data_IF_340095913991
#
_entry.id   IF_340095913991
#
_cell.length_a   1.000
_cell.length_b   1.000
_cell.length_c   1.000
_cell.angle_alpha   90.00
_cell.angle_beta   90.00
_cell.angle_gamma   90.00
#
_symmetry.space_group_name_H-M   'P 1'
#
loop_
_entity.id
_entity.type
_entity.pdbx_description
1 polymer ?
#
# COMPACT_ATOMS: atom_id res chain seq x y z
N UNK A 1 22.97 14.18 1.32
CA UNK A 1 24.17 12.82 2.02
C UNK A 1 23.95 12.01 1.43
N UNK A 2 25.12 11.33 1.42
CA UNK A 2 25.81 10.47 0.20
C UNK A 2 26.64 9.79 1.23
N UNK A 3 25.86 8.06 1.45
CA UNK A 3 26.23 7.20 2.55
C UNK A 3 26.04 5.54 1.80
N UNK A 4 26.48 5.02 1.72
CA UNK A 4 26.47 3.33 1.69
C UNK A 4 25.66 2.45 2.95
N UNK A 5 24.57 2.31 2.00
CA UNK A 5 23.73 1.39 3.08
C UNK A 5 23.96 0.24 3.33
N UNK A 6 24.72 -0.69 1.94
CA UNK A 6 25.05 -2.10 1.83
C UNK A 6 26.31 -2.27 1.14
N UNK A 7 26.62 -3.37 1.11
CA UNK A 7 28.41 -3.62 -0.02
C UNK A 7 27.44 -4.15 -1.50
N UNK A 8 27.82 -4.24 -2.60
CA UNK A 8 27.58 -4.28 -3.35
C UNK A 8 26.70 -3.73 -4.06
N UNK A 9 26.93 -4.26 -5.84
CA UNK A 9 25.72 -3.56 -6.24
C UNK A 9 24.14 -3.18 -6.24
N UNK A 10 23.32 -2.16 -6.06
CA UNK A 10 21.96 -1.88 -5.86
C UNK A 10 21.24 -2.87 -6.41
N UNK A 11 20.03 -3.92 -5.81
CA UNK A 11 19.36 -4.69 -6.13
C UNK A 11 18.10 -3.87 -6.29
N UNK A 12 16.96 -4.88 -7.08
CA UNK A 12 15.69 -4.37 -6.76
C UNK A 12 15.11 -5.74 -6.05
N UNK A 13 15.40 -6.46 -4.82
CA UNK A 13 14.55 -6.83 -4.48
C UNK A 13 15.42 -7.08 -2.79
N UNK A 14 15.06 -7.46 -2.10
CA UNK A 14 15.77 -7.75 -0.33
C UNK A 14 16.08 -9.03 -0.80
N UNK A 15 16.17 -10.06 -1.69
CA UNK A 15 16.52 -10.96 -1.81
C UNK A 15 18.43 -11.59 -1.99
N UNK A 16 19.26 -11.76 -0.89
CA UNK A 16 20.60 -11.38 -1.01
C UNK A 16 21.05 -10.28 -0.85
N UNK A 17 20.61 -9.32 -0.23
CA UNK A 17 20.84 -8.01 0.30
C UNK A 17 21.26 -8.42 1.57
N UNK A 18 22.53 -8.16 1.77
CA UNK A 18 23.00 -8.26 3.08
C UNK A 18 23.06 -6.69 4.09
N UNK A 19 22.16 -6.84 4.84
CA UNK A 19 22.07 -5.19 5.70
C UNK A 19 23.71 -5.13 6.83
N UNK A 20 24.51 -4.17 6.76
CA UNK A 20 24.94 -4.34 8.00
C UNK A 20 24.40 -3.81 9.23
N UNK A 21 24.76 -4.15 10.43
CA UNK A 21 24.16 -4.34 12.06
C UNK A 21 23.21 -4.77 12.07
N UNK A 22 22.34 -4.01 12.25
CA UNK A 22 20.94 -4.38 12.99
C UNK A 22 19.88 -3.33 11.89
N UNK A 23 20.18 -3.33 10.64
CA UNK A 23 19.73 -2.52 9.73
C UNK A 23 18.86 -3.96 8.98
N UNK A 24 17.84 -3.44 8.54
CA UNK A 24 16.70 -4.27 7.65
C UNK A 24 16.56 -4.02 6.30
N UNK A 25 16.37 -4.70 5.62
CA UNK A 25 16.12 -4.72 3.71
C UNK A 25 14.86 -4.17 4.19
N UNK A 26 14.52 -3.27 3.49
CA UNK A 26 13.10 -2.85 2.76
C UNK A 26 13.19 -2.49 1.15
N UNK A 27 11.94 -2.91 0.70
CA UNK A 27 11.40 -2.09 -1.21
C UNK A 27 11.13 -0.94 -1.18
N UNK A 28 11.21 -0.05 -1.71
CA UNK A 28 10.18 0.84 -2.55
C UNK A 28 9.06 0.68 -3.17
N UNK A 29 8.18 1.55 -3.41
CA UNK A 29 7.17 1.23 -4.89
C UNK A 29 7.81 0.47 -5.63
N UNK A 30 8.91 1.37 -6.44
CA UNK A 30 9.38 0.95 -7.27
C UNK A 30 10.71 -0.29 -7.19
N UNK A 31 9.94 -1.35 -6.18
CA UNK A 31 10.84 -2.45 -5.94
C UNK A 31 12.59 -2.08 -5.75
N UNK A 32 13.19 -1.24 -5.31
CA UNK A 32 14.86 -0.87 -4.58
C UNK A 32 14.59 -1.01 -3.69
N UNK A 33 15.61 -1.77 -3.58
CA UNK A 33 16.62 -1.92 -1.85
C UNK A 33 17.47 -1.35 -0.80
N UNK A 34 16.58 -1.24 -0.02
CA UNK A 34 17.16 -0.08 1.10
C UNK A 34 17.34 -0.90 2.36
N UNK A 35 18.68 -0.35 3.14
CA UNK A 35 18.91 -1.06 4.58
C UNK A 35 18.87 0.25 5.56
N UNK A 36 17.72 0.12 6.65
CA UNK A 36 17.34 0.96 7.04
C UNK A 36 17.55 0.27 8.34
N UNK A 37 17.79 1.28 9.25
CA UNK A 37 17.09 0.79 11.07
C UNK A 37 15.62 0.85 11.43
N UNK A 38 14.79 0.15 11.76
CA UNK A 38 13.11 -0.19 11.66
C UNK A 38 13.11 0.41 13.39
N UNK A 39 12.38 1.47 13.79
CA UNK A 39 12.09 1.81 14.91
C UNK A 39 11.33 0.25 15.54
N UNK A 40 11.99 0.16 16.98
CA UNK A 40 10.99 -1.00 17.66
C UNK A 40 10.26 -0.47 18.71
N UNK A 41 10.45 0.57 19.52
CA UNK A 41 9.79 1.04 20.47
C UNK A 41 8.53 2.22 19.89
N UNK A 42 7.66 1.86 20.30
CA UNK A 42 6.42 2.68 20.12
C UNK A 42 5.95 2.99 21.09
N UNK A 43 5.09 4.46 21.57
CA UNK A 43 4.27 4.46 22.28
C UNK A 43 3.53 3.89 22.46
N UNK A 44 2.72 3.64 24.15
CA UNK A 44 1.70 3.07 24.28
C UNK A 44 0.40 4.15 24.09
N UNK A 45 -0.47 3.30 23.84
CA UNK A 45 -1.95 4.06 23.35
C UNK A 45 -2.86 4.39 23.90
N UNK A 46 -3.17 5.85 23.83
CA UNK A 46 -3.90 6.46 24.64
C UNK A 46 -5.15 6.66 24.11
N UNK A 47 -6.04 6.36 22.71
CA UNK A 47 -7.07 6.48 22.56
C UNK A 47 -7.42 5.91 21.51
N UNK A 48 -9.07 5.42 21.97
CA UNK A 48 -9.09 4.25 20.39
C UNK A 48 -9.09 4.62 19.06
N UNK A 49 -9.00 6.28 18.63
CA UNK A 49 -9.19 6.69 17.58
C UNK A 49 -7.79 6.48 16.80
N UNK A 50 -6.11 5.97 17.25
CA UNK A 50 -5.31 5.09 17.31
C UNK A 50 -5.08 4.14 16.25
N UNK A 51 -6.17 3.44 16.59
CA UNK A 51 -6.12 2.29 15.78
C UNK A 51 -6.32 2.14 14.61
N UNK A 52 -5.54 1.15 14.03
CA UNK A 52 -5.74 1.04 12.63
C UNK A 52 -5.78 -0.35 11.87
N UNK A 53 -6.44 -0.80 10.77
CA UNK A 53 -6.70 -1.69 9.97
C UNK A 53 -5.72 -1.83 8.90
N UNK A 54 -4.98 -2.96 9.09
CA UNK A 54 -4.17 -2.72 7.93
C UNK A 54 -4.69 -3.41 6.46
N UNK A 55 -3.92 -3.38 5.30
CA UNK A 55 -4.29 -4.32 4.50
C UNK A 55 -4.27 -6.05 4.38
N UNK A 56 -3.51 -6.34 5.28
CA UNK A 56 -2.91 -7.45 5.63
C UNK A 56 -4.11 -8.13 6.68
N UNK A 57 -5.25 -6.96 7.16
CA UNK A 57 -6.21 -7.54 7.58
C UNK A 57 -5.56 -7.85 9.36
N UNK A 58 -4.68 -7.39 9.64
CA UNK A 58 -3.90 -7.03 11.20
C UNK A 58 -4.35 -5.32 11.86
N UNK A 59 -5.06 -5.52 13.02
CA UNK A 59 -5.15 -4.54 13.62
C UNK A 59 -3.79 -4.03 14.43
N UNK A 60 -3.41 -2.94 13.96
CA UNK A 60 -2.46 -2.06 14.55
C UNK A 60 -2.82 -1.08 15.47
N UNK A 61 -1.95 -0.78 16.62
CA UNK A 61 -2.49 -0.09 17.41
C UNK A 61 -2.65 1.63 17.45
N UNK A 62 -1.55 1.51 16.65
CA UNK A 62 -0.99 3.18 16.40
C UNK A 62 -0.06 2.62 14.70
N UNK A 63 -0.22 4.22 14.36
CA UNK A 63 0.61 4.19 12.68
C UNK A 63 2.25 3.42 12.90
N UNK A 64 2.69 4.19 14.55
CA UNK A 64 4.22 2.96 14.74
C UNK A 64 4.17 2.04 15.06
N UNK A 65 3.27 1.13 15.48
CA UNK A 65 3.10 -0.32 15.49
C UNK A 65 2.91 -0.65 13.93
N UNK A 66 2.08 0.02 13.03
CA UNK A 66 2.18 -0.37 11.70
C UNK A 66 3.36 -0.51 10.62
N UNK A 67 3.79 0.60 11.11
CA UNK A 67 5.14 1.31 10.21
C UNK A 67 6.29 0.25 10.51
N UNK A 68 6.28 -0.10 11.90
CA UNK A 68 7.68 -0.80 12.58
C UNK A 68 7.14 -2.47 12.02
N UNK A 69 5.89 -3.01 11.90
CA UNK A 69 5.63 -4.07 10.91
C UNK A 69 5.63 -3.95 9.69
N UNK A 70 5.58 -2.51 9.23
CA UNK A 70 6.13 -2.77 7.50
C UNK A 70 7.51 -2.74 7.24
N UNK A 71 8.39 -2.20 8.38
CA UNK A 71 9.27 -2.17 8.10
C UNK A 71 10.12 -3.80 8.00
N UNK A 72 9.81 -4.12 9.60
CA UNK A 72 9.88 -5.77 9.75
C UNK A 72 10.03 -6.43 8.13
N UNK A 73 8.89 -6.71 7.72
CA UNK A 73 8.27 -7.30 6.72
C UNK A 73 8.99 -6.67 5.91
N UNK A 74 9.73 -5.90 5.30
CA UNK A 74 10.46 -5.67 4.08
C UNK A 74 9.74 -4.82 3.06
N UNK A 75 8.10 -4.85 3.20
CA UNK A 75 7.35 -4.06 2.08
C UNK A 75 6.75 -3.50 2.54
N UNK A 76 5.67 -2.88 1.90
CA UNK A 76 4.67 -1.98 2.14
C UNK A 76 3.24 -2.71 2.53
N UNK A 77 2.65 -3.08 3.96
CA UNK A 77 1.14 -3.06 4.66
C UNK A 77 0.49 -2.18 3.74
N UNK A 78 0.50 -1.31 4.44
CA UNK A 78 -0.69 -0.02 3.87
C UNK A 78 -1.55 -0.04 4.58
N UNK A 79 -2.66 0.97 5.21
CA UNK A 79 -3.68 1.40 5.78
C UNK A 79 -4.85 1.08 5.10
N UNK A 80 -5.31 0.19 5.46
CA UNK A 80 -7.23 -0.54 4.78
C UNK A 80 -7.90 0.74 5.46
N UNK A 81 -8.14 0.85 6.82
CA UNK A 81 -8.58 2.16 7.26
C UNK A 81 -8.50 2.96 8.62
N UNK A 82 -9.48 3.12 8.98
CA UNK A 82 -8.98 3.79 10.36
C UNK A 82 -10.15 3.05 11.24
N UNK A 83 -9.44 2.94 12.70
CA UNK A 83 -10.01 2.09 13.68
C UNK A 83 -9.99 0.40 13.60
N UNK A 84 -10.22 -0.17 14.34
CA UNK A 84 -9.44 -1.58 14.67
C UNK A 84 -10.41 -2.60 13.16
N UNK A 85 -9.10 -3.40 12.83
CA UNK A 85 -10.44 -4.59 11.59
C UNK A 85 -12.00 -5.00 12.17
N UNK A 86 -12.18 -5.16 10.96
CA UNK A 86 -13.56 -6.28 11.35
C UNK A 86 -13.89 -6.75 10.10
N UNK A 87 -14.77 -7.98 10.64
CA UNK A 87 -15.23 -8.72 9.46
C UNK A 87 -16.31 -8.37 8.59
N UNK A 88 -16.14 -7.24 7.74
CA UNK A 88 -16.84 -7.11 6.74
C UNK A 88 -16.99 -7.98 5.88
N UNK A 89 -18.32 -8.12 5.03
CA UNK A 89 -18.86 -8.77 4.13
C UNK A 89 -18.89 -7.93 2.31
N UNK A 90 -18.85 -6.48 2.85
CA UNK A 90 -18.75 -5.61 1.88
C UNK A 90 -18.38 -3.95 2.32
N UNK A 91 -18.11 -3.07 1.27
CA UNK A 91 -18.32 -2.10 1.49
C UNK A 91 -19.08 -1.26 2.40
N UNK A 92 -20.57 -2.08 2.70
CA UNK A 92 -21.44 -1.05 3.29
C UNK A 92 -20.89 -1.36 4.69
N UNK A 93 -20.33 -2.16 5.40
CA UNK A 93 -19.69 -2.47 6.76
C UNK A 93 -18.71 -1.83 7.07
N UNK A 94 -18.19 -0.94 6.32
CA UNK A 94 -16.90 -0.03 6.37
C UNK A 94 -16.78 1.34 6.26
N UNK A 95 -16.76 2.07 7.57
CA UNK A 95 -17.02 3.15 7.46
C UNK A 95 -15.92 3.94 6.70
N UNK A 96 -15.58 5.06 5.87
CA UNK A 96 -14.22 5.79 5.51
C UNK A 96 -14.66 7.19 6.10
N UNK A 97 -13.16 7.38 6.47
CA UNK A 97 -13.11 9.29 6.89
C UNK A 97 -13.79 9.87 6.33
N UNK A 98 -13.70 10.86 6.05
CA UNK A 98 -14.00 12.31 4.87
C UNK A 98 -13.71 12.01 4.24
N UNK A 99 -14.09 12.26 3.00
CA UNK A 99 -13.40 12.49 1.71
C UNK A 99 -12.61 11.01 1.21
N UNK A 100 -12.78 10.23 1.99
CA UNK A 100 -12.84 8.85 1.17
C UNK A 100 -13.48 7.45 0.84
N UNK A 101 -13.75 7.11 0.13
CA UNK A 101 -14.77 6.12 -0.69
C UNK A 101 -14.07 4.56 -0.15
N UNK A 102 -14.80 3.76 0.16
CA UNK A 102 -14.40 2.33 0.41
C UNK A 102 -14.50 1.60 -1.00
N UNK A 103 -13.28 0.50 -1.44
CA UNK A 103 -12.89 0.12 -2.65
C UNK A 103 -13.18 -1.51 -1.80
N UNK A 104 -13.88 -2.49 -2.64
CA UNK A 104 -13.90 -3.61 -2.30
C UNK A 104 -12.47 -4.66 -3.16
N UNK A 105 -12.34 -5.29 -2.01
CA UNK A 105 -11.02 -6.47 -2.84
C UNK A 105 -11.33 -7.58 -2.80
N UNK A 106 -12.86 -7.89 -3.84
CA UNK A 106 -13.50 -9.55 -3.97
C UNK A 106 -12.36 -10.91 -3.58
N UNK A 107 -11.24 -10.96 -4.20
CA UNK A 107 -10.36 -11.51 -3.92
C UNK A 107 -9.60 -11.42 -2.27
N UNK A 108 -9.48 -10.80 -1.72
CA UNK A 108 -9.01 -10.84 -0.43
C UNK A 108 -10.65 -10.90 0.59
N UNK A 109 -11.84 -10.46 0.30
CA UNK A 109 -13.00 -10.26 1.04
C UNK A 109 -12.64 -9.18 2.04
N UNK A 110 -11.41 -8.13 1.50
CA UNK A 110 -11.72 -6.75 2.25
C UNK A 110 -11.73 -5.59 1.61
N UNK A 111 -12.47 -4.68 2.50
CA UNK A 111 -12.43 -3.27 1.86
C UNK A 111 -11.10 -2.06 2.06
N UNK A 112 -10.88 -1.51 1.67
CA UNK A 112 -9.79 -0.38 1.70
C UNK A 112 -10.72 1.04 1.13
N UNK A 113 -10.52 2.30 2.35
CA UNK A 113 -11.00 3.28 2.37
C UNK A 113 -9.35 4.43 1.45
N UNK A 114 -10.10 4.76 0.52
CA UNK A 114 -8.88 5.18 -0.45
C UNK A 114 -9.74 6.61 -0.87
N UNK A 115 -8.90 7.56 -0.58
CA UNK A 115 -9.22 8.91 -1.61
C UNK A 115 -9.14 8.91 -2.78
N UNK A 116 -10.11 9.75 -3.79
CA UNK A 116 -10.77 9.14 -5.25
C UNK A 116 -10.33 10.64 -5.66
N UNK A 117 -9.25 10.75 -6.32
CA UNK A 117 -9.46 11.88 -7.63
C UNK A 117 -10.48 11.89 -8.31
N UNK A 118 -10.81 13.19 -8.06
CA UNK A 118 -12.25 13.80 -9.39
C UNK A 118 -11.77 13.84 -10.90
N UNK A 119 -10.13 14.15 -10.96
CA UNK A 119 -9.58 14.68 -12.27
C UNK A 119 -8.42 14.00 -12.26
N UNK A 120 -7.98 13.38 -13.69
CA UNK A 120 -6.75 13.04 -14.47
C UNK A 120 -6.27 13.68 -14.90
N UNK A 121 -4.80 13.94 -15.34
CA UNK A 121 -4.24 14.70 -16.41
C UNK A 121 -4.04 14.40 -17.62
N UNK A 122 -4.00 14.89 -18.50
CA UNK A 122 -4.31 14.38 -19.95
C UNK A 122 -2.70 13.23 -19.83
N UNK A 123 -3.50 11.79 -19.95
CA UNK A 123 -2.61 11.01 -19.87
C UNK A 123 -1.85 10.81 -21.79
N UNK A 124 -0.51 10.29 -21.89
CA UNK A 124 0.19 9.53 -22.80
C UNK A 124 -0.42 8.71 -22.95
N UNK A 125 0.30 7.89 -24.40
CA UNK A 125 -0.57 6.52 -24.89
C UNK A 125 0.93 5.76 -23.54
N UNK A 126 1.94 5.46 -23.53
CA UNK A 126 2.62 5.31 -23.01
C UNK A 126 2.98 4.92 -21.53
N UNK A 127 1.77 5.33 -20.75
CA UNK A 127 1.46 5.45 -19.45
C UNK A 127 0.36 4.41 -19.08
N UNK A 128 -0.24 3.86 -20.52
CA UNK A 128 -0.85 2.98 -20.14
C UNK A 128 -1.07 1.62 -19.19
N UNK A 129 -1.82 1.36 -18.44
CA UNK A 129 -1.31 0.09 -17.37
C UNK A 129 -2.54 -1.10 -17.64
N UNK A 130 -2.39 -2.03 -17.82
CA UNK A 130 -3.13 -3.57 -17.81
C UNK A 130 -3.40 -3.62 -16.38
N UNK A 131 -4.98 -3.53 -15.89
CA UNK A 131 -5.03 -3.43 -14.18
C UNK A 131 -5.93 -4.95 -13.52
N UNK A 132 -5.89 -5.22 -12.37
CA UNK A 132 -6.21 -6.40 -12.05
C UNK A 132 -7.30 -6.86 -12.60
N UNK A 133 -8.48 -6.27 -13.23
CA UNK A 133 -9.68 -6.78 -13.74
C UNK A 133 -8.98 -7.12 -15.13
N UNK A 134 -7.81 -7.21 -15.60
CA UNK A 134 -8.08 -7.26 -16.67
C UNK A 134 -7.93 -6.33 -18.38
N UNK A 135 -8.68 -5.38 -17.46
CA UNK A 135 -8.63 -4.01 -18.69
C UNK A 135 -7.89 -3.12 -18.84
N UNK A 136 -7.60 -2.73 -19.80
CA UNK A 136 -6.50 -1.51 -19.93
C UNK A 136 -7.08 -0.31 -20.07
N UNK A 137 -6.15 1.04 -19.04
CA UNK A 137 -6.66 1.76 -18.33
C UNK A 137 -5.40 3.20 -19.00
N UNK A 138 -6.02 4.22 -19.31
CA UNK A 138 -4.64 5.16 -20.52
C UNK A 138 -3.82 5.09 -19.54
N UNK A 139 -4.05 5.51 -18.04
CA UNK A 139 -3.28 6.24 -17.16
C UNK A 139 -3.83 5.31 -15.84
N UNK A 140 -2.54 4.99 -14.63
CA UNK A 140 -2.60 4.36 -13.25
C UNK A 140 -4.14 5.47 -12.84
N UNK A 141 -3.55 6.74 -12.86
CA UNK A 141 -5.21 7.71 -12.32
C UNK A 141 -6.55 7.16 -12.93
N UNK A 142 -5.94 7.06 -14.16
CA UNK A 142 -7.58 6.78 -14.83
C UNK A 142 -7.87 5.53 -14.42
N UNK A 143 -7.44 4.47 -14.25
CA UNK A 143 -7.58 3.12 -13.45
C UNK A 143 -7.85 3.53 -12.10
N UNK A 144 -7.19 4.06 -11.31
CA UNK A 144 -8.01 4.41 -9.55
C UNK A 144 -8.94 5.68 -9.65
N UNK A 145 -9.09 6.11 -10.71
CA UNK A 145 -10.74 6.82 -11.07
C UNK A 145 -11.99 5.49 -11.40
N UNK A 146 -11.46 4.60 -12.03
CA UNK A 146 -12.35 3.68 -12.42
C UNK A 146 -12.82 2.85 -11.18
N UNK A 147 -11.67 2.33 -10.22
CA UNK A 147 -12.10 1.70 -9.47
C UNK A 147 -13.19 2.72 -8.16
N UNK A 148 -12.60 4.13 -8.27
CA UNK A 148 -13.51 4.49 -6.99
C UNK A 148 -14.57 4.96 -7.81
N UNK A 149 -15.12 4.78 -8.75
CA UNK A 149 -16.41 4.55 -9.37
C UNK A 149 -17.02 3.51 -9.41
N UNK A 150 -16.67 2.56 -9.46
CA UNK A 150 -16.96 1.45 -9.28
C UNK A 150 -17.41 0.56 -7.63
N UNK A 151 -16.37 0.71 -6.95
CA UNK A 151 -16.71 1.10 -5.70
C UNK A 151 -15.37 -0.75 -5.18
N UNK A 152 -14.56 -1.12 -6.18
CA UNK A 152 -14.00 -1.91 -6.21
C UNK A 152 -12.48 -2.26 -6.32
N UNK A 153 -11.17 -2.26 -5.88
CA UNK A 153 -10.11 -2.45 -5.71
C UNK A 153 -9.66 -2.89 -6.91
N UNK A 154 -8.79 -2.03 -7.71
CA UNK A 154 -7.94 -2.26 -8.70
C UNK A 154 -6.69 -1.81 -8.21
N UNK A 155 -5.72 -2.65 -8.96
CA UNK A 155 -4.12 -2.80 -8.73
C UNK A 155 -3.62 -2.72 -10.31
N UNK A 156 -2.80 -2.16 -10.59
CA UNK A 156 -1.50 -2.27 -11.91
C UNK A 156 -0.88 -3.26 -11.77
N UNK A 157 -1.21 -4.72 -12.53
CA UNK A 157 -0.84 -5.83 -13.10
C UNK A 157 0.52 -5.96 -13.37
N UNK A 158 0.48 -4.72 -14.52
CA UNK A 158 2.24 -4.59 -15.43
C UNK A 158 1.44 -3.25 -16.48
N UNK A 159 2.57 -2.61 -16.71
CA UNK A 159 2.70 -1.19 -17.32
C UNK A 159 2.35 -1.86 -19.16
N UNK A 160 1.78 -0.87 -19.82
CA UNK A 160 1.20 -1.41 -21.17
C UNK A 160 -0.38 -1.73 -20.64
N UNK A 161 -0.60 -2.25 -22.19
CA UNK A 161 -1.70 -2.35 -22.47
C UNK A 161 -2.13 -4.24 -22.01
N UNK A 162 -2.97 -4.76 -21.61
CA UNK A 162 -3.24 -5.85 -21.43
C UNK A 162 -2.79 -7.73 -22.42
N UNK A 163 -2.36 -6.44 -23.53
CA UNK A 163 -2.66 -7.67 -24.98
C UNK A 163 -1.08 -8.62 -24.75
#
# INVERSE_FOLDING_TARGET
>A
DLDVQYQGKCKKTCRDVLCPGSSTCVVDQTNNAYCVTCNRICPEVTSPEQYLCGNDGVTYASACHLRRATCLLGRSIGVAYEGKCIKAKSCEDIQCSTGKKCLWDGRMSRGRCSLCEDACPDSRGDEAVCASDNATYPSECAMKQAACSLGALLEVKHSGSCN
#
